data_IF_405958043477
#
_entry.id   IF_405958043477
#
_cell.length_a   1.000
_cell.length_b   1.000
_cell.length_c   1.000
_cell.angle_alpha   90.00
_cell.angle_beta   90.00
_cell.angle_gamma   90.00
#
_symmetry.space_group_name_H-M   'P 1'
#
loop_
_entity.id
_entity.type
_entity.pdbx_description
1 polymer ?
#
# COMPACT_ATOMS: atom_id res chain seq x y z
N UNK A 1 1.06 -21.03 11.66
CA UNK A 1 0.12 -20.13 10.65
C UNK A 1 0.52 -20.04 9.06
N UNK A 2 0.38 -20.82 8.20
CA UNK A 2 0.80 -20.48 6.70
C UNK A 2 -0.30 -20.08 6.72
N UNK A 3 -0.85 -18.80 6.68
CA UNK A 3 -2.35 -18.54 6.07
C UNK A 3 -1.86 -17.41 4.91
N UNK A 4 -2.05 -18.67 3.49
CA UNK A 4 -1.63 -18.05 2.15
C UNK A 4 -2.28 -17.25 1.59
N UNK A 5 -2.38 -15.85 1.68
CA UNK A 5 -2.90 -14.84 1.49
C UNK A 5 -2.91 -14.99 -0.03
N UNK A 6 -4.25 -14.87 -0.80
CA UNK A 6 -5.19 -15.32 -1.96
C UNK A 6 -4.32 -14.48 -3.13
N UNK A 7 -4.01 -14.72 -4.41
CA UNK A 7 -3.39 -13.04 -5.33
C UNK A 7 -4.37 -12.42 -5.18
N UNK A 8 -5.67 -12.40 -5.15
CA UNK A 8 -6.94 -11.51 -5.18
C UNK A 8 -6.55 -10.62 -3.69
N UNK A 9 -6.49 -11.19 -2.92
CA UNK A 9 -6.27 -10.86 -0.86
C UNK A 9 -5.01 -9.75 -1.30
N UNK A 10 -4.53 -10.49 -1.91
CA UNK A 10 -2.98 -9.05 -2.29
C UNK A 10 -3.18 -8.21 -2.95
N UNK A 11 -3.80 -8.13 -3.97
CA UNK A 11 -4.07 -7.23 -5.29
C UNK A 11 -4.87 -6.03 -4.14
N UNK A 12 -5.66 -6.52 -3.77
CA UNK A 12 -6.77 -5.50 -2.97
C UNK A 12 -6.31 -5.12 -1.79
N UNK A 13 -5.29 -5.40 -1.13
CA UNK A 13 -4.23 -5.00 0.10
C UNK A 13 -3.64 -3.82 -0.67
N UNK A 14 -2.70 -3.87 -1.52
CA UNK A 14 -1.88 -3.62 -1.99
C UNK A 14 -2.52 -2.00 -2.48
N UNK A 15 -3.76 -2.03 -3.62
CA UNK A 15 -4.25 -1.00 -3.87
C UNK A 15 -5.13 -0.41 -2.75
N UNK A 16 -5.43 -0.83 -1.30
CA UNK A 16 -5.86 -0.46 -0.65
C UNK A 16 -5.00 0.20 0.19
N UNK A 17 -3.66 -0.12 0.41
CA UNK A 17 -3.19 0.68 0.83
C UNK A 17 -2.27 1.76 0.27
N UNK A 18 -2.51 1.76 -1.18
CA UNK A 18 -1.85 2.65 -2.38
C UNK A 18 -2.85 4.00 -1.95
N UNK A 19 -4.33 3.86 -1.94
CA UNK A 19 -4.93 4.63 -2.06
C UNK A 19 -4.97 5.54 -0.26
N UNK A 20 -4.76 4.74 0.84
CA UNK A 20 -4.74 4.94 2.34
C UNK A 20 -3.37 5.63 2.81
N UNK A 21 -2.15 5.48 1.82
CA UNK A 21 -0.30 5.99 1.80
C UNK A 21 -1.02 7.57 1.34
N UNK A 22 -1.86 7.73 0.27
CA UNK A 22 -2.02 9.11 -0.59
C UNK A 22 -3.35 10.11 0.43
N UNK A 23 -4.19 8.95 0.76
CA UNK A 23 -4.80 9.93 1.40
C UNK A 23 -4.19 10.69 2.83
N UNK A 24 -3.44 9.69 3.64
CA UNK A 24 -2.48 10.39 5.28
C UNK A 24 -1.50 11.05 4.68
N UNK A 25 -0.69 11.07 3.18
CA UNK A 25 0.28 12.24 3.09
C UNK A 25 -0.76 13.28 2.45
N UNK A 26 -1.76 13.49 1.42
CA UNK A 26 -2.52 14.44 1.68
C UNK A 26 -3.28 15.23 2.93
N UNK A 27 -3.69 14.39 3.82
CA UNK A 27 -3.49 14.74 5.30
C UNK A 27 -2.70 15.33 5.62
N UNK A 28 -1.47 15.35 5.67
CA UNK A 28 -0.08 15.81 6.13
C UNK A 28 0.26 17.00 5.84
N UNK A 29 -0.03 17.19 4.83
CA UNK A 29 0.21 18.18 3.98
C UNK A 29 -1.26 19.29 3.69
N UNK A 30 -2.10 19.28 4.49
CA UNK A 30 -3.20 19.95 5.05
C UNK A 30 -2.62 20.93 6.31
N UNK A 31 -3.37 22.02 5.73
CA UNK A 31 -3.72 22.98 7.16
C UNK A 31 -4.17 22.11 8.51
N UNK A 32 -4.81 20.93 8.20
CA UNK A 32 -5.43 20.42 9.23
C UNK A 32 -5.26 19.85 10.37
N UNK A 33 -3.95 19.17 10.22
CA UNK A 33 -3.40 18.43 11.31
C UNK A 33 -2.78 19.34 12.06
N UNK A 34 -3.44 19.56 13.65
CA UNK A 34 -2.55 19.82 14.70
C UNK A 34 -1.21 19.38 14.86
N UNK A 35 -0.47 20.86 15.14
CA UNK A 35 1.21 20.52 15.33
C UNK A 35 1.57 19.55 16.20
N UNK A 36 0.77 18.88 17.80
CA UNK A 36 0.58 17.64 18.71
C UNK A 36 0.59 16.47 17.68
N UNK A 37 -0.22 16.36 16.98
CA UNK A 37 -0.74 15.16 16.50
C UNK A 37 0.05 14.85 15.09
N UNK A 38 1.21 15.56 14.80
CA UNK A 38 1.89 15.79 13.44
C UNK A 38 2.72 14.73 13.39
N UNK A 39 3.45 14.46 14.44
CA UNK A 39 4.55 13.21 14.66
C UNK A 39 4.07 11.88 14.93
N UNK A 40 2.43 11.76 15.29
CA UNK A 40 1.98 10.69 15.26
C UNK A 40 1.60 10.37 13.90
N UNK A 41 0.91 11.49 13.21
CA UNK A 41 0.50 10.91 11.56
C UNK A 41 1.48 11.06 10.73
N UNK A 42 2.77 11.18 10.55
CA UNK A 42 3.91 11.26 10.22
C UNK A 42 4.17 9.72 10.36
N UNK A 43 4.42 9.20 11.79
CA UNK A 43 4.42 7.59 12.48
C UNK A 43 3.53 6.92 11.38
N UNK A 44 2.29 7.22 11.83
CA UNK A 44 1.22 6.43 10.31
C UNK A 44 1.78 5.99 9.19
N UNK A 45 2.06 6.95 8.62
CA UNK A 45 2.13 7.34 7.09
C UNK A 45 3.43 6.32 7.34
N UNK A 46 4.66 6.33 7.90
CA UNK A 46 5.52 5.72 7.82
C UNK A 46 5.30 3.92 7.66
N UNK A 47 3.90 3.51 8.51
CA UNK A 47 3.87 2.64 8.92
C UNK A 47 3.35 1.49 7.72
N UNK A 48 2.02 2.99 7.28
CA UNK A 48 1.44 2.37 6.16
C UNK A 48 2.14 2.06 4.76
N UNK A 49 3.24 3.21 4.60
CA UNK A 49 4.53 2.88 3.34
C UNK A 49 4.92 1.76 3.34
N UNK A 50 5.51 1.54 4.79
CA UNK A 50 6.27 0.35 4.62
C UNK A 50 5.79 -1.13 4.82
N UNK A 51 4.45 -1.00 5.25
CA UNK A 51 3.02 -2.78 5.15
C UNK A 51 2.96 -2.34 3.22
N UNK A 52 2.69 -1.21 2.77
CA UNK A 52 2.97 -1.42 1.12
C UNK A 52 3.81 -1.75 0.97
N UNK A 53 5.42 -1.71 1.02
CA UNK A 53 6.16 -2.26 0.33
C UNK A 53 6.21 -3.77 0.50
N UNK A 54 5.95 -3.85 2.17
CA UNK A 54 5.82 -5.68 2.09
C UNK A 54 4.91 -6.14 1.20
N UNK A 55 3.88 -5.70 0.73
CA UNK A 55 2.81 -6.62 -0.10
C UNK A 55 3.28 -6.51 -1.56
N UNK A 56 4.33 -5.42 -1.59
CA UNK A 56 4.13 -5.14 -2.80
C UNK A 56 5.18 -6.74 -3.21
N UNK A 57 6.51 -6.55 -2.07
CA UNK A 57 7.58 -7.83 -2.30
C UNK A 57 6.60 -8.71 -2.23
N UNK A 58 5.95 -9.26 -1.68
CA UNK A 58 4.82 -10.94 -1.57
C UNK A 58 4.37 -10.58 -2.86
N UNK A 59 3.74 -9.95 -3.67
CA UNK A 59 3.14 -10.20 -5.17
C UNK A 59 4.33 -9.98 -6.04
N UNK A 60 5.29 -9.38 -5.92
CA UNK A 60 6.49 -9.42 -7.14
C UNK A 60 6.51 -10.91 -6.94
N UNK A 61 7.06 -11.38 -5.85
CA UNK A 61 7.62 -13.27 -5.92
C UNK A 61 6.31 -13.86 -6.63
N UNK A 62 5.32 -13.60 -6.07
CA UNK A 62 4.00 -13.85 -7.14
C UNK A 62 4.19 -14.01 -8.83
N UNK A 63 4.14 -12.92 -8.99
CA UNK A 63 4.44 -12.63 -10.66
C UNK A 63 5.09 -13.22 -10.89
N UNK A 64 6.65 -13.85 -10.40
CA UNK A 64 7.58 -14.49 -10.74
C UNK A 64 7.51 -16.20 -10.84
N UNK A 65 6.23 -16.50 -10.26
CA UNK A 65 5.92 -17.82 -9.99
C UNK A 65 4.51 -18.01 -11.07
N UNK A 66 3.62 -16.96 -11.65
CA UNK A 66 2.28 -17.13 -11.98
C UNK A 66 2.37 -15.83 -13.00
N UNK A 67 3.03 -16.01 -14.57
CA UNK A 67 2.77 -14.70 -15.29
C UNK A 67 1.54 -13.97 -16.10
N UNK A 68 0.15 -15.14 -15.41
CA UNK A 68 -0.75 -13.92 -15.90
C UNK A 68 -1.49 -12.79 -14.90
N UNK A 69 -0.74 -12.73 -13.53
CA UNK A 69 -0.85 -11.57 -12.78
C UNK A 69 -0.05 -10.32 -13.58
N UNK A 70 -0.93 -9.32 -14.08
CA UNK A 70 -0.46 -7.88 -13.89
C UNK A 70 1.04 -7.65 -13.55
N UNK A 71 1.91 -6.22 -13.71
CA UNK A 71 2.77 -6.23 -13.04
C UNK A 71 2.39 -5.22 -11.93
N UNK A 72 2.81 -4.75 -11.26
CA UNK A 72 2.57 -3.65 -10.25
C UNK A 72 2.48 -2.57 -10.66
N UNK A 73 3.04 -2.49 -11.70
CA UNK A 73 2.72 -1.15 -11.93
C UNK A 73 1.47 -0.77 -13.17
N UNK A 74 1.09 -2.21 -13.72
CA UNK A 74 -0.11 -2.00 -14.29
C UNK A 74 -0.96 -2.10 -13.28
N UNK A 75 -1.12 -2.68 -12.03
CA UNK A 75 -2.45 -2.43 -10.94
C UNK A 75 -1.75 -1.06 -10.41
N UNK A 76 -1.00 -1.01 -10.29
CA UNK A 76 -1.42 0.97 -9.22
C UNK A 76 -1.61 1.83 -10.63
N UNK A 77 -1.58 1.42 -12.28
CA UNK A 77 -1.63 2.86 -12.75
C UNK A 77 -3.31 2.36 -13.63
N UNK A 78 -3.81 1.12 -13.45
CA UNK A 78 -5.07 0.66 -13.97
C UNK A 78 -6.73 1.64 -13.38
N UNK A 79 -5.78 2.28 -12.31
CA UNK A 79 -6.95 2.99 -11.14
C UNK A 79 -7.16 4.78 -11.88
N UNK A 80 -6.88 4.52 -12.84
CA UNK A 80 -6.62 5.92 -13.71
C UNK A 80 -7.89 6.11 -14.92
#
# INVERSE_FOLDING_TARGET
MSDIISNNAAIYAILALNSEVALQQEYLESDDVPEDERENEEGILEDLEQAFMEFVDIYKKRCKADKELPDIDELLNSQI
#
